data_IF_569384778158
#
_entry.id   IF_569384778158
#
_cell.length_a   1.000
_cell.length_b   1.000
_cell.length_c   1.000
_cell.angle_alpha   90.00
_cell.angle_beta   90.00
_cell.angle_gamma   90.00
#
_symmetry.space_group_name_H-M   'P 1'
#
loop_
_entity.id
_entity.type
_entity.pdbx_description
1 polymer ?
#
# COMPACT_ATOMS: atom_id res chain seq x y z
N UNK A 1 7.62 -30.47 41.52
CA UNK A 1 8.25 -29.24 41.63
C UNK A 1 7.40 -28.97 39.87
N UNK A 2 6.15 -28.62 39.79
CA UNK A 2 5.98 -28.27 38.20
C UNK A 2 6.20 -26.87 37.53
N UNK A 3 7.58 -26.74 37.48
CA UNK A 3 7.97 -24.90 36.58
C UNK A 3 6.51 -24.54 35.92
N UNK A 4 5.71 -23.77 36.23
CA UNK A 4 4.98 -22.90 35.28
C UNK A 4 5.79 -21.99 34.65
N UNK A 5 6.21 -22.66 33.33
CA UNK A 5 6.75 -21.84 32.92
C UNK A 5 5.13 -20.74 31.84
N UNK A 6 5.49 -19.41 32.33
CA UNK A 6 4.63 -18.33 31.73
C UNK A 6 4.29 -18.27 30.41
N UNK A 7 3.86 -18.25 29.75
CA UNK A 7 3.72 -18.51 28.07
C UNK A 7 4.45 -17.12 27.75
N UNK A 8 5.84 -17.33 26.70
CA UNK A 8 6.10 -16.39 26.02
C UNK A 8 5.09 -15.73 25.17
N UNK A 9 4.72 -14.18 25.66
CA UNK A 9 4.05 -13.33 24.82
C UNK A 9 4.80 -12.83 23.83
N UNK A 10 4.51 -13.63 22.37
CA UNK A 10 5.39 -13.28 21.17
C UNK A 10 4.94 -11.52 20.69
N UNK A 11 5.92 -10.42 21.39
CA UNK A 11 5.19 -9.32 21.14
C UNK A 11 5.18 -9.21 19.76
N UNK A 12 3.76 -8.81 19.23
CA UNK A 12 3.74 -8.53 17.46
C UNK A 12 4.92 -7.11 16.98
N UNK A 13 5.56 -6.96 15.76
CA UNK A 13 5.72 -5.84 15.61
C UNK A 13 4.91 -5.14 14.92
N UNK A 14 5.35 -3.66 15.46
CA UNK A 14 4.07 -2.87 15.37
C UNK A 14 4.63 -1.96 13.80
N UNK A 15 3.83 -2.08 12.46
CA UNK A 15 3.92 -1.79 11.30
C UNK A 15 2.67 -0.38 11.16
N UNK A 16 2.95 1.06 10.95
CA UNK A 16 2.28 1.78 10.47
C UNK A 16 2.35 1.72 8.97
N UNK A 17 1.39 1.78 8.07
CA UNK A 17 0.97 2.18 6.70
C UNK A 17 0.26 3.81 6.33
N UNK A 18 0.71 4.76 6.09
CA UNK A 18 0.35 5.93 5.77
C UNK A 18 -0.45 5.68 4.11
N UNK A 19 -1.49 5.52 3.97
CA UNK A 19 -2.70 5.36 3.07
C UNK A 19 -2.63 6.77 2.75
N UNK A 20 -2.57 7.47 1.27
CA UNK A 20 -2.89 8.56 0.74
C UNK A 20 -4.32 9.11 0.96
N UNK A 21 -5.25 8.20 0.63
CA UNK A 21 -6.69 8.67 0.75
C UNK A 21 -7.54 7.59 0.89
N UNK A 22 -8.49 7.76 0.81
CA UNK A 22 -10.11 6.71 1.19
C UNK A 22 -9.52 5.06 0.25
N UNK A 23 -9.37 4.68 -0.71
CA UNK A 23 -9.25 4.01 -1.15
C UNK A 23 -8.41 3.10 -0.87
N UNK A 24 -7.03 3.94 -0.94
CA UNK A 24 -5.92 2.82 -0.01
C UNK A 24 -6.35 2.26 1.16
N UNK A 25 -7.20 3.78 2.18
CA UNK A 25 -6.94 2.47 3.40
C UNK A 25 -8.06 1.17 3.55
N UNK A 26 -9.18 2.38 2.83
CA UNK A 26 -10.42 1.02 2.65
C UNK A 26 -9.53 -0.52 1.98
N UNK A 27 -8.99 -0.24 0.88
CA UNK A 27 -8.56 -1.02 0.06
C UNK A 27 -7.46 -1.99 1.25
N UNK A 28 -6.60 -1.25 1.96
CA UNK A 28 -5.65 -2.39 3.04
C UNK A 28 -6.90 -2.85 4.50
N UNK A 29 -7.49 -1.73 4.63
CA UNK A 29 -8.28 -2.51 5.64
C UNK A 29 -9.14 -3.59 5.48
N UNK A 30 -9.97 -3.98 4.06
CA UNK A 30 -10.43 -5.45 3.79
C UNK A 30 -9.17 -5.75 3.16
N UNK A 31 -8.21 -6.13 2.99
CA UNK A 31 -7.21 -7.28 2.84
C UNK A 31 -6.54 -7.60 4.41
N UNK A 32 -6.65 -6.62 5.09
CA UNK A 32 -6.21 -7.05 6.70
C UNK A 32 -7.81 -7.93 7.43
N UNK A 33 -9.32 -7.25 6.96
CA UNK A 33 -10.35 -8.46 7.29
C UNK A 33 -10.38 -9.81 6.65
N UNK A 34 -10.17 -9.98 5.44
CA UNK A 34 -9.19 -11.02 4.80
C UNK A 34 -8.60 -11.98 5.28
N UNK A 35 -7.35 -11.32 6.94
CA UNK A 35 -6.36 -12.18 7.33
C UNK A 35 -5.53 -12.53 6.13
N UNK A 36 -5.44 -11.18 5.24
CA UNK A 36 -3.83 -12.19 3.92
C UNK A 36 -3.18 -11.50 4.71
N UNK A 37 -2.51 -10.41 5.90
CA UNK A 37 -1.38 -10.08 6.43
C UNK A 37 -1.13 -11.12 7.43
N UNK A 38 -0.11 -10.99 7.66
CA UNK A 38 0.43 -12.30 8.96
C UNK A 38 0.24 -11.35 10.31
N UNK A 39 -0.95 -11.44 10.99
CA UNK A 39 -1.51 -10.64 11.77
C UNK A 39 -0.95 -11.41 13.05
N UNK A 40 -0.60 -12.85 13.02
CA UNK A 40 0.66 -13.42 14.03
C UNK A 40 1.58 -12.91 14.33
N UNK A 41 2.10 -12.09 13.27
CA UNK A 41 3.77 -11.25 13.55
C UNK A 41 3.77 -9.62 13.37
N UNK A 42 2.73 -9.45 12.52
CA UNK A 42 2.27 -8.15 12.34
C UNK A 42 1.34 -7.42 13.14
N UNK A 43 1.05 -6.75 14.06
CA UNK A 43 0.05 -5.27 14.28
C UNK A 43 0.30 -4.04 13.23
N UNK A 44 -0.93 -3.75 12.32
CA UNK A 44 -0.86 -3.13 11.34
C UNK A 44 -1.38 -2.00 11.58
N UNK A 45 -1.17 -0.54 11.79
CA UNK A 45 -2.01 0.27 11.55
C UNK A 45 -1.59 1.24 10.60
N UNK A 46 -3.43 1.62 9.96
CA UNK A 46 -3.52 2.25 8.92
C UNK A 46 -4.15 3.60 9.13
N UNK A 47 -3.35 4.44 8.49
CA UNK A 47 -3.36 6.23 8.56
C UNK A 47 -4.07 6.84 7.33
N UNK A 48 -4.87 7.21 7.07
CA UNK A 48 -5.21 8.17 5.91
C UNK A 48 -5.09 9.18 6.16
N UNK A 49 -4.34 10.02 5.37
CA UNK A 49 -3.06 10.94 5.23
C UNK A 49 -4.10 12.29 4.53
N UNK A 50 -5.58 11.72 3.85
CA UNK A 50 -6.57 12.59 3.08
C UNK A 50 -5.67 13.86 2.12
N UNK A 51 -4.92 12.77 1.15
CA UNK A 51 -3.96 13.68 0.04
C UNK A 51 -2.88 13.61 0.21
N UNK A 52 -2.17 13.25 -1.14
CA UNK A 52 -0.80 13.32 -1.19
C UNK A 52 0.24 13.97 -0.46
N UNK A 53 0.09 15.30 -0.59
CA UNK A 53 0.92 16.68 -0.10
C UNK A 53 0.79 16.64 1.21
N UNK A 54 -0.16 15.68 1.93
CA UNK A 54 -0.29 15.70 3.49
C UNK A 54 0.52 14.04 3.92
N UNK A 55 1.25 13.39 2.81
CA UNK A 55 1.53 11.79 3.35
C UNK A 55 3.01 12.31 3.98
N UNK A 56 3.60 13.50 3.83
CA UNK A 56 4.88 13.75 4.68
C UNK A 56 4.59 13.96 6.11
N UNK A 57 3.62 14.88 6.34
CA UNK A 57 3.24 15.37 7.11
C UNK A 57 2.77 13.98 8.78
N UNK A 58 1.95 13.48 7.98
CA UNK A 58 1.56 12.30 8.85
C UNK A 58 2.46 11.11 8.95
N UNK A 59 3.68 10.53 7.86
CA UNK A 59 4.78 9.90 7.77
C UNK A 59 5.75 10.29 8.81
N UNK A 60 6.32 11.58 9.17
CA UNK A 60 6.83 11.98 9.44
C UNK A 60 7.13 11.97 11.12
N UNK A 61 5.57 12.50 11.40
CA UNK A 61 5.03 12.31 13.05
C UNK A 61 5.06 10.77 13.43
N UNK A 62 4.38 10.05 12.35
CA UNK A 62 4.51 8.09 13.28
C UNK A 62 5.46 7.86 12.99
N UNK A 63 6.95 8.92 12.39
CA UNK A 63 8.38 7.69 12.26
C UNK A 63 8.68 8.37 13.79
N UNK A 64 8.65 9.55 13.84
CA UNK A 64 9.65 9.99 15.10
C UNK A 64 8.73 9.85 16.51
N UNK A 65 7.93 9.55 16.32
CA UNK A 65 7.17 8.58 17.39
C UNK A 65 7.83 7.63 18.40
N UNK A 66 8.23 6.89 17.44
CA UNK A 66 8.83 5.90 17.60
C UNK A 66 8.59 4.50 18.07
N UNK A 67 6.77 4.71 18.00
CA UNK A 67 5.95 3.44 18.45
C UNK A 67 6.14 2.35 17.46
N UNK A 68 6.72 2.53 16.04
CA UNK A 68 6.47 1.57 14.69
C UNK A 68 8.13 0.98 14.29
N UNK A 69 7.88 -0.32 14.20
CA UNK A 69 9.28 -0.51 13.87
C UNK A 69 9.53 -0.26 12.14
N UNK A 70 8.15 0.12 11.74
CA UNK A 70 8.61 0.56 10.30
C UNK A 70 7.26 1.03 9.88
N UNK A 71 7.46 2.53 9.54
CA UNK A 71 6.57 3.27 8.65
C UNK A 71 6.58 3.16 7.34
N UNK A 72 5.29 2.78 6.66
CA UNK A 72 5.32 2.52 4.82
C UNK A 72 4.54 3.54 4.82
N UNK A 73 4.34 3.85 2.99
CA UNK A 73 3.79 4.53 2.24
C UNK A 73 2.59 4.00 1.26
N UNK A 74 1.05 4.37 1.47
CA UNK A 74 0.82 3.43 0.16
C UNK A 74 0.02 4.19 -0.78
N UNK A 75 0.15 4.95 -1.61
CA UNK A 75 -0.38 6.02 -2.42
C UNK A 75 -0.22 5.94 -4.19
N UNK A 76 -0.83 7.01 -4.42
CA UNK A 76 -0.98 7.09 -6.26
C UNK A 76 -0.02 7.36 -6.70
N UNK A 77 0.55 7.30 -8.17
CA UNK A 77 1.61 7.99 -8.84
C UNK A 77 1.53 9.39 -9.75
N UNK A 78 -0.21 9.23 -9.67
CA UNK A 78 -1.14 10.52 -10.95
C UNK A 78 -0.83 10.38 -12.47
N UNK A 79 -1.36 10.98 -13.06
CA UNK A 79 -0.73 10.84 -14.54
C UNK A 79 0.18 11.55 -14.31
N UNK A 80 0.96 11.39 -15.22
CA UNK A 80 2.49 12.35 -15.95
C UNK A 80 2.40 13.55 -16.35
N UNK A 81 3.09 14.62 -15.01
CA UNK A 81 4.51 14.41 -15.10
C UNK A 81 4.62 13.64 -13.79
N UNK A 82 3.98 13.09 -13.11
CA UNK A 82 4.13 12.88 -11.80
C UNK A 82 4.53 13.63 -10.52
N UNK A 83 4.36 15.34 -10.52
CA UNK A 83 4.09 16.51 -10.01
C UNK A 83 4.80 15.92 -8.42
N UNK A 84 3.12 15.53 -7.82
CA UNK A 84 3.34 15.67 -6.36
C UNK A 84 4.09 14.51 -5.61
N UNK A 85 3.74 13.37 -6.33
CA UNK A 85 4.91 11.92 -6.07
C UNK A 85 6.24 12.30 -6.20
N UNK A 86 6.87 13.17 -7.07
CA UNK A 86 7.88 13.25 -7.07
C UNK A 86 8.71 14.04 -5.58
N UNK A 87 7.89 15.32 -5.69
CA UNK A 87 7.33 16.27 -4.51
C UNK A 87 7.94 15.18 -3.06
N UNK A 88 6.70 14.13 -2.56
CA UNK A 88 6.59 14.02 -1.95
C UNK A 88 8.13 12.56 -2.15
N UNK A 89 9.12 11.98 -3.15
CA UNK A 89 10.32 11.33 -3.19
C UNK A 89 10.60 12.53 -2.43
N UNK A 90 11.24 14.00 -2.91
CA UNK A 90 12.20 14.77 -2.39
C UNK A 90 11.95 14.88 -0.78
N UNK A 91 10.76 15.22 -0.17
CA UNK A 91 10.32 15.84 0.88
C UNK A 91 11.08 14.64 2.09
N UNK A 92 10.93 13.09 1.14
CA UNK A 92 11.30 12.11 2.02
C UNK A 92 12.69 11.76 2.34
N UNK A 93 13.85 12.18 1.35
CA UNK A 93 14.72 12.45 0.59
C UNK A 93 16.08 13.03 1.85
N UNK A 94 14.88 14.22 1.52
CA UNK A 94 15.42 15.54 2.92
C UNK A 94 14.70 15.16 3.90
N UNK A 95 13.75 14.55 4.60
CA UNK A 95 13.46 14.06 5.96
C UNK A 95 14.58 13.34 6.28
N UNK A 96 15.28 12.14 6.26
CA UNK A 96 16.32 11.58 6.46
C UNK A 96 17.36 11.30 5.72
N UNK A 97 17.57 12.83 5.56
CA UNK A 97 19.18 13.61 5.10
C UNK A 97 19.85 12.63 4.07
N UNK A 98 19.46 12.24 3.14
CA UNK A 98 19.70 11.10 1.87
C UNK A 98 20.26 12.47 0.35
N UNK A 99 21.22 12.02 0.00
CA UNK A 99 21.29 12.21 -0.85
C UNK A 99 20.75 11.88 -2.34
N UNK A 100 20.36 10.72 -2.65
CA UNK A 100 19.67 10.38 -3.23
C UNK A 100 18.15 9.67 -2.69
N UNK A 101 16.88 9.52 -3.70
CA UNK A 101 16.23 9.06 -3.30
C UNK A 101 16.02 7.33 -3.17
N UNK A 102 17.47 6.86 -4.10
CA UNK A 102 17.27 5.67 -4.42
C UNK A 102 18.32 5.36 -3.07
N UNK A 103 19.15 5.97 -2.00
CA UNK A 103 19.72 4.91 -1.09
C UNK A 103 18.94 4.97 0.42
N UNK A 104 17.17 5.21 0.22
CA UNK A 104 16.62 5.11 1.21
C UNK A 104 16.04 3.68 1.13
N UNK A 105 15.80 2.89 2.08
CA UNK A 105 14.64 1.69 1.54
C UNK A 105 13.80 1.99 0.92
N UNK A 106 12.70 0.98 0.73
CA UNK A 106 11.57 0.70 -0.40
C UNK A 106 10.74 1.75 0.72
N UNK A 107 10.19 2.48 0.83
CA UNK A 107 9.47 3.34 1.73
C UNK A 107 7.98 3.63 1.22
N UNK A 108 8.05 3.92 -0.27
CA UNK A 108 6.53 4.14 -0.78
C UNK A 108 6.15 3.06 -1.85
N UNK A 109 5.03 2.16 -1.58
CA UNK A 109 4.43 1.55 -2.19
C UNK A 109 3.41 2.54 -3.14
N UNK A 110 2.93 1.33 -4.33
CA UNK A 110 2.72 2.44 -5.17
C UNK A 110 1.28 1.63 -6.61
N UNK A 111 0.30 2.74 -6.70
CA UNK A 111 -0.51 2.10 -7.99
C UNK A 111 -0.42 3.26 -9.14
N UNK A 112 0.34 2.90 -10.27
CA UNK A 112 0.53 3.75 -11.78
C UNK A 112 -0.40 3.26 -12.75
N UNK A 113 -1.49 3.93 -12.85
CA UNK A 113 -1.66 5.63 -12.53
C UNK A 113 -2.14 5.42 -11.90
N UNK A 114 -2.91 4.98 -10.35
CA UNK A 114 -3.61 5.02 -9.47
C UNK A 114 -3.86 3.45 -9.09
N UNK A 115 -4.13 3.57 -7.38
CA UNK A 115 -4.51 2.12 -6.97
C UNK A 115 -5.63 1.41 -7.34
N UNK A 116 -6.54 2.30 -8.05
CA UNK A 116 -7.49 1.37 -9.07
C UNK A 116 -6.67 0.25 -9.78
N UNK A 117 -5.86 0.45 -10.41
CA UNK A 117 -4.54 -0.70 -11.13
C UNK A 117 -4.89 -1.76 -10.15
N UNK A 118 -4.30 -1.66 -9.26
CA UNK A 118 -4.23 -2.57 -8.47
C UNK A 118 -5.48 -3.44 -7.66
N UNK A 119 -6.37 -2.93 -8.04
CA UNK A 119 -7.74 -2.85 -7.29
C UNK A 119 -8.71 -3.91 -8.43
N UNK A 120 -8.69 -3.59 -9.60
CA UNK A 120 -9.21 -3.97 -10.43
C UNK A 120 -8.30 -5.24 -11.20
N UNK A 121 -6.96 -5.16 -10.91
CA UNK A 121 -6.51 -6.69 -11.03
C UNK A 121 -6.96 -8.19 -10.10
N UNK A 122 -7.54 -7.67 -8.87
CA UNK A 122 -8.50 -8.67 -8.61
C UNK A 122 -8.90 -9.51 -9.40
N UNK A 123 -10.41 -8.76 -10.24
CA UNK A 123 -10.86 -9.24 -11.26
C UNK A 123 -10.64 -9.38 -12.82
N UNK A 124 -9.16 -9.09 -13.06
CA UNK A 124 -9.18 -9.29 -14.30
C UNK A 124 -7.53 -8.87 -14.58
N UNK A 125 -7.17 -9.29 -15.71
CA UNK A 125 -5.86 -8.44 -16.12
C UNK A 125 -6.34 -7.21 -17.10
N UNK A 126 -5.53 -5.80 -16.33
CA UNK A 126 -5.98 -4.88 -16.45
C UNK A 126 -4.48 -3.75 -16.42
N UNK A 127 -4.86 -2.88 -17.69
CA UNK A 127 -3.67 -2.46 -18.04
C UNK A 127 -4.04 -0.77 -18.23
N UNK A 128 -4.39 0.05 -16.58
CA UNK A 128 -5.23 1.30 -16.95
C UNK A 128 -3.60 2.46 -17.83
N UNK A 129 -4.37 3.13 -18.28
CA UNK A 129 -3.44 4.04 -18.72
C UNK A 129 -3.33 5.59 -18.60
N UNK A 130 -4.35 5.90 -17.48
CA UNK A 130 -4.96 7.49 -16.65
C UNK A 130 -5.57 6.92 -15.29
N UNK A 131 -5.32 8.09 -14.95
CA UNK A 131 -6.02 7.90 -12.86
C UNK A 131 -7.51 8.69 -13.40
N UNK A 132 -7.64 9.08 -14.68
CA UNK A 132 -8.76 9.74 -14.67
C UNK A 132 -10.42 8.82 -14.67
N UNK A 133 -11.23 8.84 -13.69
CA UNK A 133 -12.28 7.71 -13.06
C UNK A 133 -13.24 7.73 -14.20
N UNK A 134 -13.39 9.03 -14.70
CA UNK A 134 -14.66 8.96 -15.83
C UNK A 134 -14.25 8.18 -17.02
N UNK A 135 -12.65 8.11 -17.96
CA UNK A 135 -11.96 7.27 -18.66
C UNK A 135 -12.34 5.83 -18.38
N UNK A 136 -11.94 5.64 -16.69
CA UNK A 136 -12.07 4.10 -16.32
C UNK A 136 -13.68 3.64 -16.06
N UNK A 137 -14.42 4.50 -16.19
CA UNK A 137 -15.70 4.09 -15.15
C UNK A 137 -15.91 2.62 -15.95
N UNK A 138 -16.45 2.91 -17.48
CA UNK A 138 -16.57 1.87 -18.22
C UNK A 138 -16.28 0.43 -17.96
N UNK A 139 -14.79 0.22 -17.19
CA UNK A 139 -14.38 -0.82 -17.42
C UNK A 139 -13.84 -1.19 -16.18
N UNK A 140 -14.26 -0.38 -15.29
CA UNK A 140 -14.50 -0.45 -13.37
C UNK A 140 -16.12 -0.84 -13.24
N UNK A 141 -17.43 -0.78 -14.32
CA UNK A 141 -18.40 -1.03 -14.48
C UNK A 141 -18.31 -2.60 -14.73
N UNK A 142 -17.82 -2.78 -15.71
CA UNK A 142 -17.77 -4.65 -16.47
C UNK A 142 -17.05 -5.03 -14.80
N UNK A 143 -16.35 -4.94 -14.86
CA UNK A 143 -15.55 -5.52 -13.69
C UNK A 143 -16.00 -5.77 -12.30
N UNK A 144 -16.98 -4.55 -11.62
CA UNK A 144 -17.29 -4.79 -10.61
C UNK A 144 -18.41 -4.23 -10.53
N UNK A 145 -19.19 -4.20 -11.16
CA UNK A 145 -20.63 -3.80 -11.73
C UNK A 145 -21.06 -2.68 -10.77
N UNK A 146 -20.26 -1.63 -10.42
CA UNK A 146 -20.70 -0.69 -9.97
C UNK A 146 -20.30 0.56 -11.24
N UNK A 147 -21.59 1.32 -11.22
CA UNK A 147 -21.50 2.54 -12.36
C UNK A 147 -21.23 3.65 -12.00
N UNK A 148 -20.88 4.44 -12.80
CA UNK A 148 -20.25 5.74 -13.21
C UNK A 148 -19.47 5.81 -11.48
N UNK A 149 -18.12 5.11 -11.41
CA UNK A 149 -17.41 5.42 -10.65
C UNK A 149 -16.76 7.07 -10.12
N UNK A 150 -17.09 7.26 -9.56
CA UNK A 150 -16.13 8.46 -8.54
C UNK A 150 -15.51 8.53 -7.26
N UNK A 151 -15.12 7.25 -6.73
CA UNK A 151 -15.05 7.05 -5.68
C UNK A 151 -15.22 7.77 -4.16
N UNK A 152 -16.63 7.79 -4.49
CA UNK A 152 -17.44 7.88 -3.10
C UNK A 152 -17.34 6.84 -2.38
N UNK A 153 -17.15 6.96 -0.95
CA UNK A 153 -17.27 5.96 -0.04
C UNK A 153 -18.23 5.03 0.03
N UNK A 154 -19.55 4.96 -0.13
CA UNK A 154 -20.20 4.23 -0.69
C UNK A 154 -19.68 3.54 -1.72
N UNK A 155 -19.18 3.77 -3.15
CA UNK A 155 -18.72 3.39 -4.34
C UNK A 155 -17.20 2.40 -3.90
N UNK A 156 -16.54 2.97 -3.07
CA UNK A 156 -15.46 2.00 -2.82
C UNK A 156 -15.65 1.42 -2.05
N UNK A 157 -16.39 1.36 -0.81
CA UNK A 157 -17.10 0.09 -0.49
C UNK A 157 -17.70 -1.00 -1.08
N UNK A 158 -18.91 -0.69 -2.03
CA UNK A 158 -19.00 -1.58 -2.68
C UNK A 158 -18.14 -2.59 -3.65
N UNK A 159 -17.18 -1.95 -4.49
CA UNK A 159 -16.05 -2.60 -4.98
C UNK A 159 -14.89 -3.44 -3.85
N UNK A 160 -15.18 -2.94 -2.54
CA UNK A 160 -14.17 -3.60 -1.57
C UNK A 160 -14.92 -4.52 -1.23
N UNK A 161 -16.25 -4.56 -1.10
CA UNK A 161 -17.27 -5.94 -0.65
C UNK A 161 -17.09 -7.36 -1.80
N UNK A 162 -16.41 -6.96 -2.68
CA UNK A 162 -16.07 -8.30 -3.82
C UNK A 162 -14.57 -8.72 -3.73
N UNK A 163 -13.92 -8.19 -3.16
CA UNK A 163 -12.98 -8.71 -2.90
C UNK A 163 -12.77 -10.07 -2.15
N UNK A 164 -12.07 -10.91 -1.91
CA UNK A 164 -11.81 -12.29 -1.98
C UNK A 164 -10.39 -12.96 -1.92
N UNK A 165 -10.41 -13.46 -1.01
CA UNK A 165 -9.29 -14.30 -0.54
C UNK A 165 -8.56 -15.31 -2.37
N UNK A 166 -9.37 -15.45 -2.58
CA UNK A 166 -9.43 -15.82 -4.11
C UNK A 166 -9.08 -15.03 -5.14
N UNK A 167 -9.78 -14.14 -5.07
CA UNK A 167 -9.61 -12.94 -6.52
C UNK A 167 -8.28 -12.16 -5.73
N UNK A 168 -8.10 -12.32 -4.57
CA UNK A 168 -6.64 -11.84 -4.17
C UNK A 168 -5.19 -12.60 -4.56
N UNK A 169 -5.31 -13.82 -4.62
CA UNK A 169 -4.09 -14.62 -5.32
C UNK A 169 -4.18 -14.65 -6.93
N UNK A 170 -4.90 -14.41 -7.47
CA UNK A 170 -4.80 -13.99 -8.80
C UNK A 170 -4.55 -12.95 -9.58
N UNK A 171 -5.19 -11.73 -8.11
CA UNK A 171 -4.26 -10.36 -8.22
C UNK A 171 -2.29 -10.33 -8.23
N UNK A 172 -2.14 -10.85 -7.00
CA UNK A 172 -0.58 -11.52 -7.07
C UNK A 172 0.02 -11.77 -8.12
N UNK A 173 -0.62 -12.94 -9.24
CA UNK A 173 -0.21 -13.56 -9.98
C UNK A 173 -0.16 -12.19 -11.53
N UNK A 174 -1.30 -11.47 -11.33
CA UNK A 174 -1.19 -10.44 -12.47
C UNK A 174 -0.23 -8.81 -11.88
N UNK A 175 -0.25 -8.68 -10.57
CA UNK A 175 0.80 -7.72 -10.57
C UNK A 175 2.27 -8.46 -10.47
N UNK A 176 3.04 -9.61 -10.09
CA UNK A 176 3.78 -9.84 -10.31
C UNK A 176 4.34 -9.82 -11.99
N UNK A 177 3.82 -10.08 -12.70
CA UNK A 177 3.84 -9.64 -14.34
C UNK A 177 3.76 -7.92 -14.76
N UNK A 178 3.42 -6.80 -13.90
CA UNK A 178 3.65 -5.18 -13.83
C UNK A 178 4.91 -4.93 -13.61
N UNK A 179 5.87 -3.62 -14.64
CA UNK A 179 6.79 -3.23 -14.24
C UNK A 179 6.81 -2.66 -12.81
N UNK A 180 7.54 -2.99 -11.98
CA UNK A 180 7.63 -2.25 -10.83
C UNK A 180 8.84 -1.03 -10.69
N UNK A 181 8.52 -0.16 -12.01
CA UNK A 181 9.13 0.93 -11.60
C UNK A 181 7.82 1.95 -12.42
N UNK A 182 8.65 2.91 -11.45
CA UNK A 182 7.40 3.97 -10.98
C UNK A 182 7.03 5.33 -12.41
N UNK A 183 7.94 5.00 -13.30
CA UNK A 183 7.90 5.99 -14.65
C UNK A 183 7.06 5.11 -15.79
N UNK A 184 6.82 3.65 -15.49
CA UNK A 184 6.23 2.95 -16.84
C UNK A 184 4.89 2.96 -16.15
N UNK A 185 3.75 2.99 -17.42
CA UNK A 185 2.52 3.27 -17.44
C UNK A 185 1.47 1.75 -17.48
N UNK A 186 0.79 0.97 -17.18
CA UNK A 186 0.38 0.69 -15.84
C UNK A 186 2.05 0.13 -15.07
N UNK A 187 2.49 0.40 -13.90
CA UNK A 187 2.61 -0.13 -12.60
C UNK A 187 2.54 -0.27 -11.40
N UNK A 188 3.55 -1.05 -10.42
CA UNK A 188 3.23 -1.01 -9.38
C UNK A 188 4.13 -1.76 -8.40
N UNK A 189 4.51 -1.28 -7.58
CA UNK A 189 5.54 -2.39 -6.39
C UNK A 189 4.37 -2.76 -4.89
N UNK A 190 3.28 -2.49 -5.17
CA UNK A 190 2.51 -3.51 -4.07
C UNK A 190 2.74 -4.45 -3.47
N UNK A 191 3.12 -5.83 -4.59
CA UNK A 191 4.06 -7.07 -4.53
C UNK A 191 4.85 -7.23 -3.34
N UNK A 192 5.65 -5.95 -3.63
CA UNK A 192 7.32 -6.19 -2.48
C UNK A 192 5.98 -6.02 -0.95
N UNK A 193 5.51 -5.14 -0.87
CA UNK A 193 4.47 -4.78 0.47
C UNK A 193 3.77 -6.16 0.76
N UNK A 194 3.08 -6.41 0.41
CA UNK A 194 2.68 -7.70 0.68
C UNK A 194 3.35 -8.90 1.27
N UNK A 195 4.39 -9.26 -0.20
CA UNK A 195 5.35 -10.05 0.48
C UNK A 195 6.12 -9.92 1.95
N UNK A 196 6.23 -8.24 2.20
CA UNK A 196 6.44 -8.25 3.20
C UNK A 196 6.11 -8.72 4.03
N UNK A 197 4.77 -8.00 4.17
CA UNK A 197 3.50 -8.16 5.19
C UNK A 197 2.97 -9.41 5.80
N UNK A 198 3.19 -10.66 4.36
CA UNK A 198 2.95 -11.91 4.38
C UNK A 198 3.68 -12.54 5.22
N UNK A 199 5.27 -12.57 4.93
CA UNK A 199 6.32 -13.25 5.42
C UNK A 199 6.01 -13.29 6.59
N UNK A 200 6.86 -14.77 7.29
CA UNK A 200 7.29 -14.84 8.27
C UNK A 200 8.88 -14.52 9.02
N UNK A 201 9.23 -14.26 8.38
CA UNK A 201 10.86 -13.25 8.27
C UNK A 201 10.56 -11.76 8.58
N UNK A 202 11.27 -11.21 9.31
CA UNK A 202 11.63 -9.59 9.89
C UNK A 202 12.75 -9.22 9.55
N UNK A 203 13.63 -9.68 9.22
CA UNK A 203 14.91 -9.31 8.12
C UNK A 203 15.07 -8.53 7.35
N UNK A 204 13.46 -8.25 6.67
CA UNK A 204 13.16 -6.98 6.17
C UNK A 204 13.13 -5.78 6.99
N UNK A 205 12.89 -5.83 8.47
CA UNK A 205 12.56 -4.58 9.22
C UNK A 205 14.22 -3.91 9.35
N UNK A 206 14.86 -5.16 9.72
CA UNK A 206 16.41 -4.66 10.30
C UNK A 206 17.26 -4.02 9.18
N UNK A 207 17.19 -4.77 7.70
CA UNK A 207 17.30 -4.53 6.31
C UNK A 207 16.84 -3.04 6.05
N UNK A 208 15.61 -2.48 6.76
CA UNK A 208 14.53 -1.13 6.15
C UNK A 208 15.58 -0.52 7.05
N UNK A 209 15.90 -0.54 8.25
CA UNK A 209 16.09 0.38 9.57
C UNK A 209 17.66 0.65 9.40
N UNK A 210 18.12 -0.38 9.06
CA UNK A 210 19.81 0.04 8.70
C UNK A 210 20.07 1.02 7.19
N UNK A 211 18.86 1.44 6.42
CA UNK A 211 19.28 2.03 5.69
C UNK A 211 18.81 3.30 5.82
N UNK A 212 17.77 3.67 6.63
CA UNK A 212 17.15 4.92 7.11
C UNK A 212 18.29 5.96 8.10
#
# INVERSE_FOLDING_TARGET
MVKNRKPKINKKLDICVVCEGSEEFEYLSKLKKLSIFNDKKYSITLCNAKGITNIINVYSYKFQSGSYCAVLIFCDTDDHPFTQYKELKKKLQEFHGKNKFLDLPEIIYFGNPCTMQIILSHFGDVKLKTRTKSKNAQLIKILTSVDSYQATDKQIMSVMQKLTVENYKEMLLRLNNLSKVDNSVPSSNFYNMVDKLTNNSDKWIIEFNNKL
#
